data_IF_493340142978
#
_entry.id   IF_493340142978
#
_cell.length_a   1.000
_cell.length_b   1.000
_cell.length_c   1.000
_cell.angle_alpha   90.00
_cell.angle_beta   90.00
_cell.angle_gamma   90.00
#
_symmetry.space_group_name_H-M   'P 1'
#
loop_
_entity.id
_entity.type
_entity.pdbx_description
1 polymer ?
#
# COMPACT_ATOMS: atom_id res chain seq x y z
N UNK A 1 -5.98 -23.38 -5.01
CA UNK A 1 -7.96 -22.87 -5.21
C UNK A 1 -8.32 -21.56 -5.90
N UNK A 2 -9.66 -21.62 -6.00
CA UNK A 2 -9.91 -20.52 -6.66
C UNK A 2 -10.45 -19.07 -6.30
N UNK A 3 -9.44 -18.22 -6.27
CA UNK A 3 -9.67 -17.06 -5.06
C UNK A 3 -10.54 -16.56 -6.34
N UNK A 4 -11.46 -15.17 -5.56
CA UNK A 4 -12.38 -13.87 -6.06
C UNK A 4 -11.99 -12.72 -5.46
N UNK A 5 -11.23 -11.82 -6.27
CA UNK A 5 -10.46 -10.68 -5.30
C UNK A 5 -11.60 -9.72 -5.87
N UNK A 6 -12.01 -9.29 -4.84
CA UNK A 6 -12.88 -7.70 -4.81
C UNK A 6 -12.30 -6.54 -4.70
N UNK A 7 -12.16 -5.46 -5.32
CA UNK A 7 -11.64 -4.20 -4.91
C UNK A 7 -11.97 -2.90 -5.85
N UNK A 8 -11.81 -1.80 -5.42
CA UNK A 8 -11.70 -0.91 -6.45
C UNK A 8 -10.62 -0.67 -7.11
N UNK A 9 -11.04 0.06 -8.30
CA UNK A 9 -10.15 0.46 -9.35
C UNK A 9 -9.40 1.36 -9.17
N UNK A 10 -9.60 2.32 -8.48
CA UNK A 10 -8.84 3.08 -8.12
C UNK A 10 -8.12 3.32 -6.80
N UNK A 11 -6.68 3.25 -6.75
CA UNK A 11 -6.08 2.82 -5.43
C UNK A 11 -4.75 4.18 -5.32
N UNK A 12 -4.61 4.81 -4.42
CA UNK A 12 -3.66 5.75 -4.12
C UNK A 12 -3.33 6.79 -4.88
N UNK A 13 -4.41 7.13 -5.97
CA UNK A 13 -4.39 8.01 -6.95
C UNK A 13 -3.87 7.48 -8.32
N UNK A 14 -3.44 6.27 -8.33
CA UNK A 14 -3.50 5.07 -9.98
C UNK A 14 -4.89 4.46 -9.67
N UNK A 15 -4.77 4.21 -11.24
CA UNK A 15 -5.50 3.00 -11.57
C UNK A 15 -4.99 1.95 -11.32
N UNK A 16 -5.44 0.21 -10.62
CA UNK A 16 -5.61 -0.99 -11.13
C UNK A 16 -5.10 -1.11 -12.13
N UNK A 17 -5.84 -1.32 -13.46
CA UNK A 17 -5.63 -1.96 -14.41
C UNK A 17 -4.99 -0.95 -15.52
N UNK A 18 -4.77 0.50 -15.52
CA UNK A 18 -4.46 1.35 -16.52
C UNK A 18 -2.95 1.84 -15.93
N UNK A 19 -2.79 1.43 -14.97
CA UNK A 19 -1.08 2.18 -14.33
C UNK A 19 -0.37 1.27 -13.73
N UNK A 20 -1.15 -0.14 -13.43
CA UNK A 20 -0.45 -1.80 -13.31
C UNK A 20 -0.32 -1.28 -11.86
N UNK A 21 -0.44 -1.18 -10.63
CA UNK A 21 0.54 -0.45 -9.70
C UNK A 21 -0.72 -1.00 -8.72
N UNK A 22 0.60 -1.49 -7.54
CA UNK A 22 -0.20 -1.66 -5.81
C UNK A 22 -0.68 -3.03 -5.57
N UNK A 23 -0.61 -2.68 -4.68
CA UNK A 23 -1.08 -3.74 -3.74
C UNK A 23 -2.54 -5.27 -3.93
N UNK A 24 -3.28 -4.55 -4.59
CA UNK A 24 -4.14 -5.40 -5.47
C UNK A 24 -3.76 -6.00 -6.51
N UNK A 25 -3.31 -5.29 -7.43
CA UNK A 25 -2.37 -6.13 -8.64
C UNK A 25 -1.04 -7.15 -8.26
N UNK A 26 -0.16 -6.74 -7.18
CA UNK A 26 0.72 -7.64 -6.94
C UNK A 26 0.35 -8.71 -6.32
N UNK A 27 -0.21 -8.87 -5.25
CA UNK A 27 -0.47 -10.05 -4.19
C UNK A 27 -1.34 -10.90 -5.58
N UNK A 28 -2.44 -10.80 -6.33
CA UNK A 28 -3.41 -11.39 -6.71
C UNK A 28 -2.36 -12.01 -8.48
N UNK A 29 -1.24 -11.49 -9.00
CA UNK A 29 -0.50 -11.96 -9.28
C UNK A 29 0.25 -12.84 -8.50
N UNK A 30 0.98 -12.42 -7.50
CA UNK A 30 1.73 -13.51 -6.75
C UNK A 30 0.78 -14.91 -6.95
N UNK A 31 -0.54 -14.58 -6.06
CA UNK A 31 -1.15 -16.07 -5.86
C UNK A 31 -1.21 -16.32 -7.13
N UNK A 32 -1.11 -16.61 -8.03
CA UNK A 32 -1.94 -16.71 -9.49
C UNK A 32 -0.22 -17.73 -9.69
N UNK A 33 0.97 -16.91 -9.22
CA UNK A 33 2.28 -17.50 -9.78
C UNK A 33 2.52 -18.92 -8.48
N UNK A 34 1.85 -18.77 -7.47
CA UNK A 34 1.48 -19.50 -6.52
C UNK A 34 0.94 -20.96 -6.62
N UNK A 35 0.01 -20.56 -8.36
CA UNK A 35 -0.52 -21.70 -9.13
C UNK A 35 -1.98 -21.59 -8.14
N UNK A 36 -2.38 -20.71 -7.75
CA UNK A 36 -3.69 -20.04 -7.92
C UNK A 36 -4.79 -19.68 -9.16
N UNK A 37 -6.16 -20.47 -8.96
CA UNK A 37 -6.94 -19.50 -10.11
C UNK A 37 -7.37 -18.29 -9.50
N UNK A 38 -7.11 -17.20 -9.84
CA UNK A 38 -7.37 -16.38 -9.45
C UNK A 38 -8.34 -14.92 -10.68
N UNK A 39 -9.49 -14.87 -10.05
CA UNK A 39 -10.43 -13.68 -10.71
C UNK A 39 -10.29 -12.62 -9.65
N UNK A 40 -9.99 -11.21 -10.80
CA UNK A 40 -10.44 -10.28 -10.09
C UNK A 40 -11.68 -9.20 -10.73
N UNK A 41 -12.56 -8.29 -9.83
CA UNK A 41 -13.91 -7.74 -10.19
C UNK A 41 -13.34 -6.45 -9.64
N UNK A 42 -13.07 -5.56 -10.26
CA UNK A 42 -12.41 -4.61 -10.32
C UNK A 42 -13.78 -3.20 -10.36
N UNK A 43 -14.25 -2.56 -8.85
CA UNK A 43 -15.20 -1.91 -8.92
C UNK A 43 -14.38 -0.25 -9.44
N UNK A 44 -15.14 0.37 -10.16
CA UNK A 44 -14.46 1.86 -10.75
C UNK A 44 -15.76 2.68 -10.23
N UNK A 45 -15.26 4.10 -9.30
CA UNK A 45 -16.16 4.66 -8.85
C UNK A 45 -15.57 6.08 -9.39
N UNK A 46 -14.90 5.85 -10.82
CA UNK A 46 -15.08 6.86 -12.36
C UNK A 46 -15.30 6.25 -13.09
N UNK A 47 -15.76 6.84 -14.05
CA UNK A 47 -16.47 6.39 -15.72
C UNK A 47 -14.93 5.94 -16.02
N UNK A 48 -14.79 5.05 -16.70
CA UNK A 48 -13.72 3.71 -17.14
C UNK A 48 -14.37 2.67 -18.47
N UNK A 49 -13.68 2.58 -19.15
CA UNK A 49 -13.89 1.20 -20.13
C UNK A 49 -14.07 0.02 -19.57
N UNK A 50 -15.25 -0.43 -19.25
CA UNK A 50 -15.73 -1.57 -19.07
C UNK A 50 -14.89 -2.80 -19.29
N UNK A 51 -14.94 -3.98 -18.72
CA UNK A 51 -14.80 -5.38 -19.93
C UNK A 51 -13.71 -6.04 -18.94
N UNK A 52 -13.07 -7.35 -19.75
CA UNK A 52 -12.25 -7.94 -19.43
C UNK A 52 -10.86 -7.75 -19.64
N UNK A 53 -10.01 -7.63 -19.06
CA UNK A 53 -8.34 -7.37 -18.79
C UNK A 53 -7.58 -8.44 -18.45
N UNK A 54 -6.57 -9.26 -18.94
CA UNK A 54 -6.07 -10.53 -18.65
C UNK A 54 -4.42 -9.70 -18.06
N UNK A 55 -4.24 -10.03 -17.12
CA UNK A 55 -2.98 -9.19 -16.22
C UNK A 55 -1.96 -10.38 -16.15
N UNK A 56 -0.70 -10.31 -16.43
CA UNK A 56 0.18 -11.25 -16.62
C UNK A 56 2.00 -10.80 -16.29
N UNK A 57 2.54 -11.63 -15.85
CA UNK A 57 3.95 -10.95 -15.74
C UNK A 57 4.85 -11.82 -17.10
N UNK A 58 5.16 -11.03 -17.77
CA UNK A 58 5.68 -11.83 -19.24
C UNK A 58 6.37 -13.16 -18.75
N UNK A 59 7.55 -13.51 -17.89
CA UNK A 59 8.20 -14.19 -17.49
C UNK A 59 7.71 -15.65 -16.72
N UNK A 60 6.68 -15.49 -16.15
CA UNK A 60 6.11 -16.13 -14.88
C UNK A 60 4.73 -16.65 -15.34
N UNK A 61 4.84 -18.59 -14.97
CA UNK A 61 3.00 -18.97 -14.97
C UNK A 61 2.32 -18.10 -14.00
N UNK A 62 1.36 -17.14 -14.26
CA UNK A 62 0.31 -16.83 -13.68
C UNK A 62 -0.06 -15.78 -14.05
N UNK A 63 -1.78 -15.71 -14.18
CA UNK A 63 -2.32 -14.78 -15.17
C UNK A 63 -3.92 -14.40 -13.92
N UNK A 64 -4.44 -13.37 -14.23
CA UNK A 64 -5.65 -12.84 -13.05
C UNK A 64 -6.40 -12.29 -14.21
N UNK A 65 -7.45 -12.44 -14.58
CA UNK A 65 -8.64 -12.17 -15.37
C UNK A 65 -9.46 -11.28 -14.76
N UNK A 66 -9.63 -10.08 -14.87
CA UNK A 66 -9.72 -8.79 -14.38
C UNK A 66 -11.22 -8.34 -15.01
N UNK A 67 -12.73 -8.17 -14.02
CA UNK A 67 -13.65 -7.59 -14.67
C UNK A 67 -13.77 -6.51 -14.10
N UNK A 68 -13.18 -5.19 -15.38
CA UNK A 68 -14.11 -3.85 -14.63
C UNK A 68 -15.42 -3.38 -14.98
N UNK A 69 -15.58 -2.97 -13.69
CA UNK A 69 -17.06 -2.74 -13.77
C UNK A 69 -17.08 -1.34 -13.22
N UNK A 70 -18.40 -0.49 -13.65
CA UNK A 70 -18.55 0.83 -13.26
C UNK A 70 -19.55 1.15 -11.95
N UNK A 71 -18.99 1.37 -10.97
CA UNK A 71 -20.41 1.65 -9.75
C UNK A 71 -20.87 3.26 -10.14
N UNK A 72 -20.58 3.67 -10.98
CA UNK A 72 -21.16 4.91 -11.64
C UNK A 72 -21.65 5.36 -12.98
N UNK A 73 -22.61 5.98 -12.96
CA UNK A 73 -22.67 6.21 -15.05
C UNK A 73 -23.47 7.76 -14.75
N UNK A 74 -22.70 8.51 -15.30
CA UNK A 74 -22.46 10.21 -15.03
C UNK A 74 -22.51 9.97 -13.73
N UNK A 75 -23.39 10.99 -12.74
CA UNK A 75 -23.43 11.52 -11.43
C UNK A 75 -24.41 10.53 -10.84
N UNK A 76 -25.14 9.39 -11.01
CA UNK A 76 -25.61 8.48 -10.35
C UNK A 76 -24.56 7.13 -10.03
N UNK A 77 -24.54 7.22 -8.06
CA UNK A 77 -24.14 5.47 -8.07
C UNK A 77 -25.27 4.54 -8.50
N UNK A 78 -24.00 3.26 -9.12
CA UNK A 78 -24.84 2.27 -9.43
C UNK A 78 -23.81 1.07 -8.85
N UNK A 79 -24.25 1.17 -7.09
CA UNK A 79 -23.52 0.01 -6.57
C UNK A 79 -24.05 -1.49 -7.06
N UNK A 80 -25.33 -1.15 -6.69
CA UNK A 80 -26.35 -2.61 -7.07
C UNK A 80 -26.02 -3.33 -8.61
N UNK A 81 -25.25 -2.59 -9.68
CA UNK A 81 -25.16 -3.04 -10.35
C UNK A 81 -24.43 -3.85 -10.83
N UNK A 82 -23.12 -3.32 -9.60
CA UNK A 82 -22.05 -3.99 -9.36
C UNK A 82 -22.14 -5.29 -8.56
N UNK A 83 -23.04 -5.11 -8.19
CA UNK A 83 -23.46 -6.00 -7.07
C UNK A 83 -23.99 -7.02 -7.87
N UNK A 84 -24.96 -7.20 -8.47
CA UNK A 84 -25.11 -7.77 -9.69
C UNK A 84 -24.76 -8.54 -10.57
N UNK A 85 -23.46 -7.97 -11.19
CA UNK A 85 -22.56 -8.86 -11.59
C UNK A 85 -21.78 -9.08 -10.89
N UNK A 86 -21.41 -9.08 -9.95
CA UNK A 86 -20.10 -9.66 -9.16
C UNK A 86 -20.68 -10.97 -8.67
N UNK A 87 -21.93 -10.86 -7.81
CA UNK A 87 -22.83 -12.08 -7.96
C UNK A 87 -23.15 -13.04 -9.26
N UNK A 88 -23.33 -12.75 -10.05
CA UNK A 88 -23.13 -13.58 -11.84
C UNK A 88 -22.04 -14.13 -11.66
N UNK A 89 -20.45 -13.28 -11.78
CA UNK A 89 -19.47 -13.78 -12.26
C UNK A 89 -19.07 -14.91 -10.52
N UNK A 90 -19.09 -15.01 -9.45
CA UNK A 90 -18.67 -15.50 -8.72
C UNK A 90 -19.71 -16.82 -8.38
N UNK A 91 -21.02 -16.81 -9.16
CA UNK A 91 -21.90 -18.22 -9.53
C UNK A 91 -21.37 -18.66 -10.35
N UNK A 92 -20.84 -18.31 -11.80
CA UNK A 92 -19.93 -18.54 -12.89
C UNK A 92 -18.62 -19.72 -12.19
N UNK A 93 -17.59 -18.55 -11.78
CA UNK A 93 -16.50 -19.00 -11.26
C UNK A 93 -16.61 -19.32 -10.10
N UNK A 94 -17.38 -20.16 -9.19
CA UNK A 94 -17.33 -21.11 -7.80
C UNK A 94 -16.22 -20.80 -7.13
N UNK A 95 -15.96 -19.59 -6.66
CA UNK A 95 -14.72 -19.82 -5.91
C UNK A 95 -14.53 -20.60 -4.58
N UNK A 96 -13.20 -20.88 -4.35
CA UNK A 96 -13.31 -21.54 -2.91
C UNK A 96 -13.16 -20.24 -1.47
N UNK A 97 -12.76 -19.18 -2.21
CA UNK A 97 -12.31 -17.53 -0.93
C UNK A 97 -12.97 -16.26 -1.91
N UNK A 98 -13.67 -15.45 -1.33
CA UNK A 98 -13.29 -14.16 -1.52
C UNK A 98 -12.51 -13.54 -0.99
N UNK A 99 -11.60 -12.81 -1.21
CA UNK A 99 -10.93 -11.63 -0.90
C UNK A 99 -11.30 -10.05 -1.10
N UNK A 100 -11.80 -10.01 -0.21
CA UNK A 100 -12.68 -8.32 -0.41
C UNK A 100 -11.70 -7.49 0.48
N UNK A 101 -11.32 -6.58 -0.47
CA UNK A 101 -10.55 -5.50 -0.13
C UNK A 101 -10.74 -4.06 -0.33
N UNK A 102 -9.84 -2.96 -0.19
CA UNK A 102 -9.94 -1.80 -0.45
C UNK A 102 -10.71 -0.26 0.05
N UNK A 103 -12.25 -1.16 0.59
CA UNK A 103 -13.20 -0.05 1.36
C UNK A 103 -14.14 -0.84 2.13
N UNK A 104 -14.87 0.29 3.23
CA UNK A 104 -15.93 -0.51 3.80
C UNK A 104 -16.78 -0.89 2.88
N UNK A 105 -17.07 -0.53 1.72
CA UNK A 105 -18.30 -1.09 1.01
C UNK A 105 -17.44 -2.36 0.61
N UNK A 106 -16.47 -2.69 -0.01
CA UNK A 106 -16.48 -4.39 -0.31
C UNK A 106 -16.24 -4.65 0.79
N UNK A 107 -15.67 -5.09 1.84
CA UNK A 107 -15.67 -5.14 3.00
C UNK A 107 -16.98 -5.81 2.94
N UNK A 108 -17.96 -4.82 3.28
CA UNK A 108 -19.43 -5.62 3.39
C UNK A 108 -20.18 -6.52 2.76
N UNK A 109 -19.76 -6.11 1.15
CA UNK A 109 -20.28 -6.49 0.10
C UNK A 109 -19.81 -8.00 -0.37
N UNK A 110 -18.66 -8.51 0.10
CA UNK A 110 -17.78 -9.33 0.00
C UNK A 110 -18.35 -10.12 1.17
N UNK A 111 -18.35 -10.12 2.66
CA UNK A 111 -18.69 -10.64 3.35
C UNK A 111 -20.63 -11.33 3.07
N UNK A 112 -20.85 -10.53 2.84
CA UNK A 112 -22.54 -10.78 2.12
C UNK A 112 -22.76 -11.78 1.02
N UNK A 113 -21.65 -11.45 -0.17
CA UNK A 113 -21.32 -12.22 -0.98
C UNK A 113 -20.91 -13.82 -0.73
N UNK A 114 -20.26 -14.11 0.18
CA UNK A 114 -19.53 -15.44 0.77
C UNK A 114 -20.82 -15.77 1.48
N UNK A 115 -21.37 -15.13 1.81
CA UNK A 115 -22.65 -16.31 3.13
C UNK A 115 -23.65 -16.41 1.81
N UNK A 116 -23.54 -15.78 0.58
CA UNK A 116 -24.87 -15.67 -0.26
C UNK A 116 -24.28 -16.85 -1.12
N UNK A 117 -23.26 -16.90 -1.52
CA UNK A 117 -22.78 -18.18 -2.15
C UNK A 117 -22.00 -19.63 -1.35
N UNK A 118 -21.95 -19.43 -0.10
CA UNK A 118 -21.55 -20.75 0.70
C UNK A 118 -20.08 -20.68 0.72
N UNK A 119 -19.41 -19.55 0.85
CA UNK A 119 -17.56 -19.57 0.18
C UNK A 119 -17.09 -19.07 1.53
N UNK A 120 -15.69 -19.43 1.91
CA UNK A 120 -15.20 -18.50 2.36
C UNK A 120 -14.58 -16.70 2.15
N UNK A 121 -15.22 -15.84 3.59
CA UNK A 121 -14.21 -14.41 3.06
C UNK A 121 -13.28 -14.14 3.84
N UNK A 122 -11.94 -13.59 3.33
CA UNK A 122 -11.18 -12.99 3.64
C UNK A 122 -11.44 -11.33 3.66
N UNK A 123 -11.46 -10.47 4.46
CA UNK A 123 -10.98 -9.05 4.65
C UNK A 123 -9.49 -8.35 4.66
N UNK A 124 -9.15 -7.80 3.81
CA UNK A 124 -8.24 -6.68 3.13
C UNK A 124 -8.36 -5.43 3.77
N UNK A 125 -7.36 -5.39 5.47
CA UNK A 125 -7.59 -4.01 6.20
C UNK A 125 -5.94 -2.84 5.59
N UNK A 126 -5.89 -2.88 4.41
CA UNK A 126 -5.10 -1.78 3.85
C UNK A 126 -4.71 -0.19 4.42
N UNK A 127 -6.65 -0.01 5.37
CA UNK A 127 -6.24 1.64 5.79
C UNK A 127 -7.24 1.26 6.85
N UNK A 128 -7.28 2.59 7.78
CA UNK A 128 -8.28 2.58 8.89
C UNK A 128 -9.31 3.26 8.01
N UNK A 129 -10.27 2.47 7.12
CA UNK A 129 -11.34 2.99 6.73
C UNK A 129 -12.67 3.66 7.72
N UNK A 130 -11.95 3.78 9.01
CA UNK A 130 -13.35 4.27 10.21
C UNK A 130 -12.84 5.54 10.35
N UNK A 131 -11.57 5.86 9.57
CA UNK A 131 -10.86 7.50 9.26
C UNK A 131 -11.51 8.53 8.01
N UNK A 132 -12.16 7.87 7.30
CA UNK A 132 -12.57 8.26 6.28
C UNK A 132 -13.81 9.09 6.29
N UNK A 133 -14.32 9.73 5.38
CA UNK A 133 -15.37 10.21 5.73
C UNK A 133 -16.91 9.49 5.55
N UNK A 134 -16.51 8.38 4.16
CA UNK A 134 -17.35 6.98 4.69
C UNK A 134 -18.45 6.63 5.52
N UNK A 135 -17.27 6.93 6.76
CA UNK A 135 -17.96 6.12 7.81
C UNK A 135 -18.48 7.20 8.34
N UNK A 136 -18.98 8.27 8.15
CA UNK A 136 -20.07 8.94 8.93
C UNK A 136 -21.56 8.21 7.81
N UNK A 137 -21.63 8.21 7.17
CA UNK A 137 -22.96 7.27 6.48
C UNK A 137 -23.33 6.92 8.05
N UNK A 138 -24.93 7.09 8.41
CA UNK A 138 -25.43 6.44 9.30
C UNK A 138 -25.58 4.58 8.82
N UNK A 139 -25.26 3.99 10.02
CA UNK A 139 -25.05 2.64 10.26
C UNK A 139 -23.64 1.61 9.31
N UNK A 140 -23.35 2.31 8.43
CA UNK A 140 -22.19 2.39 7.70
C UNK A 140 -20.77 1.49 8.45
N UNK A 141 -20.58 2.13 9.14
CA UNK A 141 -19.84 1.21 9.93
C UNK A 141 -19.78 0.42 11.40
N UNK A 142 -21.50 0.32 11.56
CA UNK A 142 -21.87 -0.61 12.26
C UNK A 142 -21.90 -2.02 11.11
N UNK A 143 -22.29 -1.43 10.16
CA UNK A 143 -22.17 -2.65 8.86
C UNK A 143 -20.67 -3.21 8.70
N UNK A 144 -19.85 -2.75 8.51
CA UNK A 144 -18.15 -2.91 8.25
C UNK A 144 -17.72 -3.57 9.77
N UNK A 145 -17.82 -3.09 10.84
CA UNK A 145 -17.22 -3.86 12.20
C UNK A 145 -18.34 -5.19 12.25
N UNK A 146 -19.50 -5.09 11.64
CA UNK A 146 -20.08 -6.97 11.80
C UNK A 146 -19.14 -7.40 10.87
N UNK A 147 -19.04 -6.75 9.39
CA UNK A 147 -18.75 -7.94 8.54
C UNK A 147 -16.92 -8.27 8.90
N UNK A 148 -16.28 -7.58 9.41
CA UNK A 148 -14.33 -7.58 9.84
C UNK A 148 -15.04 -8.59 10.75
N UNK A 149 -15.76 -8.46 12.10
CA UNK A 149 -16.07 -9.60 13.09
C UNK A 149 -16.57 -11.15 12.71
N UNK A 150 -17.38 -11.24 11.49
CA UNK A 150 -17.92 -12.34 10.84
C UNK A 150 -17.12 -12.94 9.88
N UNK A 151 -16.15 -12.32 9.68
CA UNK A 151 -15.35 -12.71 8.11
C UNK A 151 -14.63 -13.89 8.72
N UNK A 152 -13.85 -15.09 8.00
CA UNK A 152 -13.95 -16.29 8.25
C UNK A 152 -11.75 -15.75 8.59
N UNK A 153 -11.34 -14.77 7.88
CA UNK A 153 -9.95 -13.94 8.04
C UNK A 153 -9.93 -12.74 7.77
N UNK A 154 -9.09 -12.29 8.60
CA UNK A 154 -8.87 -11.04 8.35
C UNK A 154 -7.44 -10.48 8.23
N UNK A 155 -7.19 -9.70 6.82
CA UNK A 155 -5.41 -9.60 6.78
C UNK A 155 -5.65 -8.13 6.96
N UNK A 156 -4.46 -7.58 7.60
CA UNK A 156 -4.03 -6.24 8.06
C UNK A 156 -2.47 -5.74 7.07
N UNK A 157 -2.46 -4.67 6.76
CA UNK A 157 -1.04 -4.36 6.16
C UNK A 157 -0.13 -3.75 7.15
N UNK A 158 -0.78 -3.62 8.54
CA UNK A 158 0.77 -3.28 9.49
C UNK A 158 -0.07 -3.58 10.63
N UNK A 159 1.18 -4.27 11.76
CA UNK A 159 0.77 -4.53 13.04
C UNK A 159 0.13 -3.29 13.89
N UNK A 160 0.35 -2.16 13.69
CA UNK A 160 -0.81 -1.19 14.44
C UNK A 160 -2.23 -1.17 13.87
N UNK A 161 -2.38 -1.47 12.87
CA UNK A 161 -3.73 -1.53 12.36
C UNK A 161 -4.52 -2.56 12.93
N UNK A 162 -3.96 -3.70 13.03
CA UNK A 162 -3.96 -5.01 13.26
C UNK A 162 -4.49 -5.04 14.99
N UNK A 163 -3.23 -4.36 15.46
CA UNK A 163 -3.51 -4.33 17.05
C UNK A 163 -5.45 -3.11 17.32
N UNK A 164 -5.17 -2.37 16.58
CA UNK A 164 -6.32 -1.25 16.66
C UNK A 164 -7.75 -2.20 16.54
N UNK A 165 -7.60 -2.97 15.46
CA UNK A 165 -9.05 -3.16 15.70
C UNK A 165 -9.14 -4.46 16.33
N UNK A 166 -8.27 -5.08 16.68
CA UNK A 166 -8.59 -6.45 17.77
C UNK A 166 -9.38 -5.96 18.91
N UNK A 167 -8.44 -4.94 18.98
CA UNK A 167 -8.52 -3.98 20.51
C UNK A 167 -10.03 -3.69 20.46
N UNK A 168 -10.42 -2.63 19.17
CA UNK A 168 -11.65 -1.79 19.45
C UNK A 168 -12.54 -3.04 18.43
N UNK A 169 -12.88 -3.75 17.97
CA UNK A 169 -13.88 -5.07 17.75
C UNK A 169 -13.02 -6.34 18.14
N UNK A 170 -13.25 -7.08 19.03
CA UNK A 170 -12.68 -8.37 19.17
C UNK A 170 -13.40 -9.59 18.41
N UNK A 171 -12.44 -10.67 17.45
CA UNK A 171 -13.10 -11.23 17.12
C UNK A 171 -11.90 -12.94 16.91
N UNK A 172 -12.42 -13.78 17.07
CA UNK A 172 -12.06 -15.26 17.61
C UNK A 172 -11.40 -16.16 16.48
N UNK A 173 -11.62 -15.34 15.27
CA UNK A 173 -11.09 -15.85 13.86
C UNK A 173 -10.13 -15.53 13.77
N UNK A 174 -9.03 -15.86 12.65
CA UNK A 174 -7.80 -15.81 12.35
C UNK A 174 -7.99 -14.81 11.75
N UNK A 175 -6.12 -13.83 12.21
CA UNK A 175 -6.20 -12.41 11.34
C UNK A 175 -4.48 -12.49 11.31
N UNK A 176 -3.86 -11.98 10.10
CA UNK A 176 -2.35 -11.94 9.81
C UNK A 176 -2.19 -10.68 8.90
N UNK A 177 -1.11 -9.99 9.62
CA UNK A 177 -0.16 -8.70 8.46
C UNK A 177 0.29 -9.48 6.97
N UNK A 178 -0.01 -8.60 6.28
CA UNK A 178 0.57 -9.13 5.46
C UNK A 178 1.29 -7.52 5.08
N UNK A 179 2.07 -7.44 4.79
CA UNK A 179 2.89 -6.49 4.66
C UNK A 179 2.97 -6.13 2.93
N UNK A 180 3.14 -4.32 2.43
CA UNK A 180 3.30 -4.29 1.00
C UNK A 180 4.75 -5.00 0.61
N UNK A 181 4.94 -5.33 -0.47
CA UNK A 181 6.52 -5.98 -0.84
C UNK A 181 6.85 -5.16 -1.81
N UNK A 182 8.35 -5.00 -2.23
CA UNK A 182 8.80 -4.16 -2.83
C UNK A 182 8.73 -5.15 -4.06
N UNK A 183 9.28 -4.15 -5.28
CA UNK A 183 10.13 -5.02 -6.56
C UNK A 183 11.22 -5.08 -6.46
N UNK A 184 11.84 -6.09 -6.20
CA UNK A 184 13.44 -6.23 -5.89
C UNK A 184 14.17 -6.37 -7.20
N UNK A 185 13.26 -6.34 -8.58
CA UNK A 185 13.90 -6.05 -9.87
C UNK A 185 13.81 -5.04 -10.50
N UNK A 186 13.12 -4.00 -9.77
CA UNK A 186 13.94 -2.55 -9.83
C UNK A 186 14.30 -1.67 -8.83
N UNK A 187 13.97 -2.01 -7.06
CA UNK A 187 14.76 -1.21 -6.11
C UNK A 187 15.74 -2.36 -5.63
N UNK A 188 17.08 -2.12 -6.04
CA UNK A 188 18.13 -2.44 -5.76
C UNK A 188 19.27 -1.47 -5.92
N UNK A 189 20.26 -1.70 -5.09
CA UNK A 189 21.47 -0.33 -5.18
C UNK A 189 22.08 -0.11 -6.57
N UNK A 190 21.80 0.93 -6.76
CA UNK A 190 21.65 1.73 -8.01
C UNK A 190 23.52 2.38 -7.87
N UNK A 191 23.92 2.53 -9.17
CA UNK A 191 25.31 3.69 -9.38
C UNK A 191 24.90 5.07 -9.61
N UNK A 192 24.98 5.48 -8.53
CA UNK A 192 24.97 6.91 -7.80
C UNK A 192 25.22 7.88 -9.25
N UNK A 193 26.17 7.95 -9.76
CA UNK A 193 26.61 8.88 -10.40
C UNK A 193 26.02 8.73 -12.09
N UNK A 194 25.60 7.46 -12.55
CA UNK A 194 24.90 7.29 -13.69
C UNK A 194 23.26 7.33 -13.22
N UNK A 195 22.90 7.34 -12.39
CA UNK A 195 21.44 7.58 -11.43
C UNK A 195 21.38 9.20 -11.59
N UNK A 196 22.35 10.06 -11.01
CA UNK A 196 22.18 11.94 -11.08
C UNK A 196 22.54 12.46 -12.55
N UNK A 197 23.48 11.57 -13.81
CA UNK A 197 23.41 11.87 -15.01
C UNK A 197 22.22 11.83 -15.60
N UNK A 198 21.44 10.56 -15.49
CA UNK A 198 19.96 10.51 -16.30
C UNK A 198 18.89 11.74 -15.37
N UNK A 199 18.79 12.23 -14.29
CA UNK A 199 18.30 12.88 -14.10
C UNK A 199 18.67 15.05 -14.39
N UNK A 200 19.87 14.85 -14.85
CA UNK A 200 20.80 16.08 -15.16
C UNK A 200 20.90 16.61 -13.52
N UNK A 201 21.63 15.98 -13.02
CA UNK A 201 21.43 16.12 -11.11
C UNK A 201 22.99 16.35 -11.11
N UNK A 202 23.39 17.49 -10.57
CA UNK A 202 24.99 17.63 -10.12
C UNK A 202 25.72 16.43 -9.80
N UNK A 203 26.88 16.32 -10.30
CA UNK A 203 27.72 14.58 -9.91
C UNK A 203 28.27 14.84 -8.83
N UNK A 204 28.91 15.87 -7.97
CA UNK A 204 29.57 16.66 -6.90
C UNK A 204 28.95 17.23 -5.91
N UNK A 205 27.62 17.51 -5.87
CA UNK A 205 26.87 18.05 -5.00
C UNK A 205 26.17 17.09 -3.92
N UNK A 206 25.93 17.36 -2.92
CA UNK A 206 25.42 16.90 -1.88
C UNK A 206 23.60 16.96 -1.66
N UNK A 207 23.17 16.06 -2.42
CA UNK A 207 21.75 16.14 -2.32
C UNK A 207 20.70 15.12 -1.77
N UNK A 208 19.75 15.99 -1.23
CA UNK A 208 18.84 15.55 -0.18
C UNK A 208 17.11 15.22 -1.14
N UNK A 209 16.26 14.38 -0.89
CA UNK A 209 15.33 14.37 -1.45
C UNK A 209 13.94 13.39 -1.20
N UNK A 210 13.10 13.12 -1.72
CA UNK A 210 11.98 12.81 -1.74
C UNK A 210 11.10 12.31 -2.95
N UNK A 211 10.71 10.85 -3.01
CA UNK A 211 9.69 10.70 -4.41
C UNK A 211 8.59 10.61 -3.64
N UNK A 212 7.40 10.53 -4.45
CA UNK A 212 5.86 10.20 -3.88
C UNK A 212 5.15 11.53 -4.21
N UNK A 213 4.06 11.72 -3.42
CA UNK A 213 3.08 12.74 -3.34
C UNK A 213 3.42 13.42 -2.57
N UNK A 214 3.58 14.32 -3.16
CA UNK A 214 3.90 16.03 -2.45
C UNK A 214 2.63 16.86 -1.68
N UNK A 215 2.18 16.39 -0.86
CA UNK A 215 0.53 17.43 -0.22
C UNK A 215 0.99 17.36 1.03
N UNK A 216 0.07 18.63 2.03
CA UNK A 216 0.74 18.94 2.79
C UNK A 216 -0.26 18.02 4.32
N UNK A 217 -0.99 16.73 3.34
CA UNK A 217 -1.36 16.32 4.22
C UNK A 217 0.04 15.26 4.99
N UNK A 218 0.56 15.03 4.05
CA UNK A 218 1.66 14.05 5.04
C UNK A 218 3.59 15.43 5.47
N UNK A 219 3.05 16.53 5.71
CA UNK A 219 3.86 17.35 6.42
C UNK A 219 5.07 17.47 5.26
N UNK A 220 4.96 17.61 3.90
CA UNK A 220 6.20 18.03 3.21
C UNK A 220 6.82 19.45 3.48
N UNK A 221 5.91 20.44 3.52
CA UNK A 221 6.55 21.98 4.00
C UNK A 221 7.25 21.44 5.16
N UNK A 222 7.64 21.01 6.48
CA UNK A 222 8.57 20.87 7.14
C UNK A 222 9.47 20.23 6.82
N UNK A 223 9.72 19.24 5.43
CA UNK A 223 11.15 18.85 4.47
C UNK A 223 11.42 20.60 4.03
N UNK A 224 10.62 21.07 3.55
CA UNK A 224 11.05 22.32 2.72
C UNK A 224 12.12 23.31 3.44
N UNK A 225 11.49 23.58 4.43
CA UNK A 225 11.90 24.60 5.79
C UNK A 225 13.09 24.07 6.59
N UNK A 226 13.35 22.60 6.58
CA UNK A 226 14.74 21.83 6.45
C UNK A 226 15.61 22.31 5.71
N UNK A 227 15.13 22.16 4.45
CA UNK A 227 16.55 22.12 3.52
C UNK A 227 16.74 23.85 3.16
N UNK A 228 15.85 24.77 3.59
CA UNK A 228 16.44 26.34 3.89
C UNK A 228 17.15 26.56 5.08
N UNK A 229 17.18 26.11 6.15
CA UNK A 229 17.99 25.75 7.18
C UNK A 229 19.07 25.38 6.79
N UNK A 230 19.32 24.11 6.40
CA UNK A 230 20.28 23.21 6.00
C UNK A 230 21.33 23.93 4.68
N UNK A 231 20.47 24.79 3.98
CA UNK A 231 21.05 25.40 2.70
C UNK A 231 21.68 26.14 2.63
N UNK A 232 21.45 27.01 4.30
CA UNK A 232 22.60 27.97 4.94
C UNK A 232 23.70 27.39 5.58
N UNK A 233 23.73 26.45 5.93
CA UNK A 233 24.69 25.75 6.61
C UNK A 233 25.62 25.05 5.03
N UNK A 234 25.41 24.23 4.72
CA UNK A 234 25.69 23.60 3.43
C UNK A 234 25.56 24.34 2.19
N UNK A 235 26.68 25.02 1.48
CA UNK A 235 26.34 25.56 0.31
C UNK A 235 26.39 24.52 -1.13
N UNK A 236 27.01 23.35 -1.14
CA UNK A 236 26.63 22.24 -2.09
C UNK A 236 25.43 21.58 -1.68
N UNK A 237 24.24 21.70 -1.13
CA UNK A 237 23.31 21.56 -0.53
C UNK A 237 22.00 21.40 -1.58
N UNK A 238 21.53 20.15 -2.39
CA UNK A 238 20.83 20.66 -3.56
C UNK A 238 19.48 19.58 -3.24
N UNK A 239 18.53 19.91 -3.08
CA UNK A 239 16.79 19.27 -3.14
C UNK A 239 16.61 19.02 -4.48
N UNK A 240 16.16 17.30 -4.21
CA UNK A 240 15.78 16.52 -5.44
C UNK A 240 14.48 16.20 -4.78
N UNK A 241 13.48 16.35 -6.08
CA UNK A 241 11.79 16.04 -5.54
C UNK A 241 11.48 15.37 -7.03
N UNK A 242 10.79 14.35 -6.66
CA UNK A 242 10.05 14.05 -7.75
C UNK A 242 8.71 13.16 -7.28
N UNK A 243 7.47 13.44 -7.99
CA UNK A 243 6.31 12.75 -7.73
C UNK A 243 5.13 13.98 -8.16
N UNK A 244 4.11 13.81 -7.86
CA UNK A 244 2.75 14.17 -8.18
C UNK A 244 2.34 15.34 -7.13
N UNK A 245 2.06 17.05 -7.09
CA UNK A 245 1.82 17.41 -5.93
C UNK A 245 0.65 18.33 -6.10
N UNK A 246 0.31 18.37 -4.57
CA UNK A 246 -0.97 18.87 -4.07
C UNK A 246 -1.29 20.55 -5.10
N UNK A 247 -2.61 20.43 -5.35
CA UNK A 247 -3.04 22.10 -6.28
C UNK A 247 -2.34 22.89 -5.55
N UNK A 248 -1.27 24.12 -5.38
CA UNK A 248 -1.06 25.09 -4.51
C UNK A 248 -0.51 24.57 -3.79
N UNK A 249 0.36 23.99 -3.45
CA UNK A 249 1.76 23.89 -2.69
C UNK A 249 2.44 24.30 -3.43
N UNK A 250 3.11 25.38 -2.54
CA UNK A 250 4.77 26.29 -3.02
C UNK A 250 6.10 24.98 -2.84
N UNK A 251 6.91 24.77 -3.57
CA UNK A 251 7.95 24.08 -3.13
C UNK A 251 9.08 25.92 -3.30
N UNK A 252 10.23 25.14 -2.62
CA UNK A 252 11.32 26.29 -2.67
C UNK A 252 12.18 26.47 -4.20
N UNK A 253 12.00 27.50 -4.67
CA UNK A 253 12.56 28.17 -5.84
C UNK A 253 14.07 28.13 -5.74
N UNK A 254 15.22 28.13 -6.56
CA UNK A 254 16.55 28.62 -6.98
C UNK A 254 17.22 27.51 -7.42
N UNK A 255 18.49 27.85 -7.97
CA UNK A 255 19.61 26.67 -8.69
C UNK A 255 20.04 25.38 -7.98
N UNK A 256 19.35 25.54 -6.76
CA UNK A 256 19.65 24.08 -6.04
C UNK A 256 18.59 23.06 -5.32
N UNK A 257 17.37 23.51 -6.17
CA UNK A 257 16.17 23.16 -6.43
C UNK A 257 15.91 22.04 -7.75
N UNK A 258 15.73 20.88 -7.65
CA UNK A 258 15.60 19.88 -8.92
C UNK A 258 13.97 19.27 -8.52
N UNK A 259 13.19 19.81 -9.67
CA UNK A 259 11.37 19.37 -9.39
C UNK A 259 11.61 18.49 -10.82
N UNK A 260 11.88 17.38 -10.77
CA UNK A 260 11.79 16.31 -11.64
C UNK A 260 9.52 16.15 -12.10
N UNK A 261 9.05 16.76 -11.22
CA UNK A 261 7.57 16.33 -11.81
C UNK A 261 7.37 15.11 -11.31
N UNK A 262 6.40 14.20 -11.72
CA UNK A 262 5.95 12.84 -11.57
C UNK A 262 6.84 11.57 -13.14
N UNK A 263 7.64 10.94 -11.67
CA UNK A 263 8.34 10.07 -12.74
C UNK A 263 7.49 8.63 -12.82
N UNK A 264 7.34 8.10 -13.82
CA UNK A 264 7.45 6.56 -14.09
C UNK A 264 7.86 6.05 -12.84
N UNK A 265 6.88 4.79 -12.58
CA UNK A 265 7.55 4.20 -11.37
C UNK A 265 9.17 3.02 -11.62
N UNK A 266 8.96 2.89 -13.06
CA UNK A 266 10.68 2.08 -13.17
C UNK A 266 11.65 2.77 -12.88
N UNK A 267 11.59 4.31 -13.28
CA UNK A 267 12.47 5.16 -12.62
C UNK A 267 12.60 6.06 -11.02
N UNK A 268 11.68 5.48 -10.32
CA UNK A 268 11.56 6.09 -9.01
C UNK A 268 12.97 5.43 -8.37
N UNK A 269 13.14 3.93 -8.81
CA UNK A 269 14.50 3.57 -8.12
C UNK A 269 15.62 4.55 -8.42
N UNK A 270 16.09 4.63 -9.46
CA UNK A 270 17.23 4.89 -10.26
C UNK A 270 16.99 6.94 -9.59
N UNK A 271 16.06 7.35 -9.06
CA UNK A 271 16.17 8.65 -8.19
C UNK A 271 16.13 8.62 -7.26
N UNK A 272 15.84 7.51 -6.75
CA UNK A 272 16.58 6.88 -5.22
C UNK A 272 17.94 7.06 -4.76
N UNK A 273 18.32 6.50 -5.98
CA UNK A 273 19.52 6.14 -6.15
C UNK A 273 20.69 7.31 -6.32
N UNK A 274 19.98 8.52 -6.80
CA UNK A 274 20.76 9.36 -6.86
C UNK A 274 20.98 10.61 -5.99
N UNK A 275 20.18 10.14 -4.54
CA UNK A 275 20.26 10.80 -3.54
C UNK A 275 21.54 10.61 -2.60
N UNK A 276 21.90 11.45 -1.62
CA UNK A 276 22.67 11.15 -0.92
C UNK A 276 21.63 10.77 0.51
N UNK A 277 20.68 11.46 0.68
CA UNK A 277 19.40 11.25 1.66
C UNK A 277 18.21 11.11 1.34
N UNK A 278 17.34 10.30 1.35
CA UNK A 278 16.34 10.05 1.00
C UNK A 278 15.13 10.62 2.65
N UNK A 279 14.25 11.45 2.23
CA UNK A 279 13.30 11.75 3.52
C UNK A 279 12.28 11.29 3.04
N UNK A 280 11.54 10.58 4.40
CA UNK A 280 9.90 9.79 4.46
C UNK A 280 9.24 11.23 5.16
N UNK A 281 8.56 12.13 4.71
CA UNK A 281 7.46 13.17 6.02
C UNK A 281 6.34 12.11 6.18
N UNK A 282 5.80 12.30 7.43
CA UNK A 282 4.00 12.44 8.12
C UNK A 282 3.98 12.98 9.06
N UNK A 283 3.14 13.77 8.76
CA UNK A 283 1.97 14.18 10.43
C UNK A 283 2.30 13.35 11.19
N UNK A 284 1.78 13.97 12.36
CA UNK A 284 1.28 13.14 13.62
C UNK A 284 -0.49 13.59 13.44
N UNK A 285 -0.75 12.15 12.37
CA UNK A 285 -2.34 12.39 12.55
C UNK A 285 -2.64 10.65 12.52
N UNK A 286 -4.05 10.33 12.33
CA UNK A 286 -5.05 9.43 12.31
C UNK A 286 -4.20 8.45 10.67
N UNK A 287 -4.42 9.25 9.80
CA UNK A 287 -3.62 8.67 9.01
C UNK A 287 -2.07 8.73 9.15
N UNK A 288 -1.34 9.50 9.48
CA UNK A 288 -0.01 8.86 9.68
C UNK A 288 0.41 7.59 10.51
N UNK A 289 -0.56 7.58 11.60
CA UNK A 289 -0.06 6.47 12.46
C UNK A 289 -0.28 5.37 11.95
N UNK A 290 -1.39 5.24 11.00
CA UNK A 290 -2.08 3.70 10.44
C UNK A 290 -1.32 3.46 8.76
N UNK A 291 -0.53 4.84 8.47
CA UNK A 291 0.21 4.92 7.26
C UNK A 291 1.40 3.61 7.49
N UNK A 292 1.81 2.67 6.60
CA UNK A 292 3.13 2.28 6.17
C UNK A 292 3.42 2.46 4.62
N UNK A 293 4.28 3.43 4.76
CA UNK A 293 5.19 4.36 4.34
C UNK A 293 5.94 3.19 3.17
N UNK A 294 4.89 2.64 1.93
CA UNK A 294 5.86 1.93 1.57
C UNK A 294 7.24 2.39 0.46
N UNK A 295 7.61 3.33 0.20
CA UNK A 295 8.65 4.13 0.05
C UNK A 295 9.87 4.21 0.77
N UNK A 296 9.78 3.59 1.96
CA UNK A 296 10.60 3.14 3.12
C UNK A 296 11.05 2.04 2.97
N UNK A 297 10.65 0.94 2.59
CA UNK A 297 11.09 -0.08 1.92
C UNK A 297 11.61 -0.19 0.60
N UNK A 298 11.25 0.95 -0.30
CA UNK A 298 12.37 1.02 -1.35
C UNK A 298 13.29 1.83 -1.32
N UNK A 299 13.27 2.80 -0.39
CA UNK A 299 14.83 3.46 0.04
C UNK A 299 15.38 2.51 0.83
N UNK A 300 15.10 1.95 1.74
CA UNK A 300 16.24 0.30 1.98
C UNK A 300 16.67 -0.60 1.57
N UNK A 301 15.55 -0.98 -0.06
CA UNK A 301 15.97 -2.00 -0.81
C UNK A 301 17.51 -1.47 -1.85
N UNK A 302 17.06 -0.04 -2.20
CA UNK A 302 18.46 0.74 -2.85
C UNK A 302 19.20 1.22 -2.23
N UNK A 303 19.54 0.77 -0.59
CA UNK A 303 20.28 1.26 0.38
C UNK A 303 20.86 2.47 0.64
N UNK A 304 20.06 3.47 0.30
CA UNK A 304 20.10 4.89 0.21
C UNK A 304 19.87 5.13 2.14
N UNK A 305 20.63 6.18 2.57
CA UNK A 305 20.65 6.88 3.84
C UNK A 305 19.10 7.07 3.93
N UNK A 306 18.10 6.42 4.77
CA UNK A 306 16.75 6.85 5.15
C UNK A 306 16.60 8.22 6.35
N UNK A 307 16.13 9.32 6.32
CA UNK A 307 15.55 9.85 7.60
C UNK A 307 13.59 9.80 7.27
N UNK A 308 12.94 9.34 8.51
CA UNK A 308 11.75 9.75 8.60
C UNK A 308 11.54 10.05 9.77
N UNK A 309 9.98 10.74 9.66
CA UNK A 309 8.77 11.37 11.00
C UNK A 309 8.71 9.84 11.62
N UNK A 310 8.61 10.23 12.76
CA UNK A 310 8.59 9.49 14.61
C UNK A 310 7.41 9.12 14.13
N UNK A 311 6.36 8.94 13.27
CA UNK A 311 5.15 8.26 13.81
C UNK A 311 5.20 7.25 13.42
N UNK A 312 3.58 6.39 13.52
CA UNK A 312 2.93 4.96 13.52
C UNK A 312 3.74 4.05 13.12
N UNK A 313 4.05 3.26 12.25
CA UNK A 313 4.92 2.12 11.98
C UNK A 313 6.30 2.37 11.59
N UNK A 314 6.97 3.81 11.51
CA UNK A 314 8.24 3.99 11.09
C UNK A 314 8.57 4.07 12.68
N UNK A 315 8.42 4.05 13.75
CA UNK A 315 9.03 3.88 14.49
C UNK A 315 9.09 2.84 15.21
N UNK A 316 7.73 1.48 14.82
CA UNK A 316 8.78 0.42 14.25
C UNK A 316 9.60 0.12 13.63
N UNK A 317 9.56 -0.03 12.50
CA UNK A 317 11.16 -0.05 11.58
C UNK A 317 12.17 0.29 11.55
N UNK A 318 12.13 1.59 12.38
CA UNK A 318 13.18 2.25 12.40
C UNK A 318 13.75 1.89 13.81
N UNK A 319 12.78 1.37 14.91
CA UNK A 319 13.20 1.35 16.62
C UNK A 319 14.70 0.97 16.90
N UNK A 320 15.55 0.55 15.77
CA UNK A 320 16.85 0.22 16.20
C UNK A 320 17.74 1.18 15.63
N UNK A 321 17.19 2.30 14.85
CA UNK A 321 17.80 3.14 13.99
C UNK A 321 17.23 4.28 14.63
N UNK A 322 17.42 4.98 15.89
CA UNK A 322 16.61 6.28 16.40
C UNK A 322 17.74 7.36 15.60
N UNK A 323 18.75 7.66 15.29
CA UNK A 323 19.83 8.56 14.63
C UNK A 323 18.76 8.51 13.28
N UNK A 324 17.53 8.08 12.55
CA UNK A 324 17.44 7.93 11.33
C UNK A 324 15.79 8.75 11.32
N UNK A 325 15.22 8.71 12.79
CA UNK A 325 13.65 9.41 13.45
C UNK A 325 14.35 11.23 13.39
N UNK A 326 13.12 11.51 12.95
CA UNK A 326 13.49 13.26 13.45
C UNK A 326 11.71 13.40 14.24
N UNK A 327 11.50 14.07 14.79
CA UNK A 327 10.55 14.70 15.47
C UNK A 327 9.26 15.50 14.44
N UNK A 328 8.09 14.87 14.19
CA UNK A 328 7.11 15.32 13.22
C UNK A 328 6.78 16.72 13.36
N UNK A 329 6.44 17.12 12.10
CA UNK A 329 6.25 18.17 12.02
C UNK A 329 6.93 19.44 12.31
N UNK A 330 8.74 18.93 13.09
CA UNK A 330 9.72 19.64 13.81
C UNK A 330 10.43 20.15 11.87
N UNK A 331 10.57 20.99 11.91
CA UNK A 331 11.90 21.42 10.78
C UNK A 331 13.64 21.50 10.92
N UNK A 332 13.62 22.00 12.47
CA UNK A 332 14.75 21.95 13.34
C UNK A 332 14.93 20.07 13.32
N UNK A 333 14.52 19.67 13.93
CA UNK A 333 14.66 18.53 13.96
C UNK A 333 14.78 17.40 12.57
N UNK A 334 14.23 17.90 12.04
CA UNK A 334 14.52 17.39 10.54
C UNK A 334 15.93 17.81 9.62
N UNK A 335 16.14 18.72 9.50
CA UNK A 335 17.79 19.48 9.43
C UNK A 335 18.32 18.89 10.33
N UNK A 336 18.69 18.67 11.71
CA UNK A 336 19.18 18.37 12.48
C UNK A 336 19.93 16.59 12.07
N UNK A 337 18.56 16.10 11.79
CA UNK A 337 18.77 14.77 11.53
C UNK A 337 19.72 14.33 10.31
N UNK A 338 18.76 15.17 8.96
CA UNK A 338 19.68 14.88 7.87
C UNK A 338 21.32 15.69 7.98
N UNK A 339 21.05 16.56 8.72
CA UNK A 339 23.04 16.59 8.89
C UNK A 339 23.81 15.62 9.85
N UNK A 340 22.95 15.13 10.18
CA UNK A 340 23.91 14.44 10.93
C UNK A 340 24.38 12.92 9.57
N UNK A 341 22.91 12.89 8.69
CA UNK A 341 23.42 11.01 8.31
C UNK A 341 24.22 12.25 6.79
N UNK A 342 24.40 12.91 6.59
CA UNK A 342 25.31 14.04 5.51
C UNK A 342 26.85 13.83 6.28
N UNK A 343 26.71 13.79 7.42
CA UNK A 343 28.59 13.62 8.12
C UNK A 343 28.47 12.15 8.42
N UNK A 344 27.63 11.58 8.41
CA UNK A 344 27.99 10.05 9.36
C UNK A 344 26.60 9.39 8.59
N UNK A 345 26.59 8.42 7.76
CA UNK A 345 25.60 8.12 6.58
C UNK A 345 25.41 6.45 7.12
N UNK A 346 24.19 6.50 7.79
CA UNK A 346 23.79 5.25 8.51
C UNK A 346 22.48 4.44 7.49
N UNK A 347 22.85 3.16 6.92
CA UNK A 347 22.03 2.53 5.61
C UNK A 347 21.21 1.74 7.01
N UNK A 348 19.71 1.87 6.75
CA UNK A 348 19.08 0.86 7.74
C UNK A 348 19.16 -0.24 7.03
N UNK A 349 19.85 -1.42 8.17
CA UNK A 349 19.62 -2.96 7.50
C UNK A 349 18.65 -3.81 8.02
N UNK A 350 17.65 -3.86 6.89
CA UNK A 350 16.39 -4.62 7.93
C UNK A 350 15.58 -5.77 6.07
N UNK A 351 14.96 -7.08 6.48
CA UNK A 351 14.56 -7.15 5.73
C UNK A 351 13.38 -6.58 5.26
N UNK A 352 13.83 -6.41 3.50
CA UNK A 352 12.62 -5.91 2.74
C UNK A 352 11.89 -6.85 2.36
N UNK A 353 10.66 -7.06 2.50
CA UNK A 353 9.91 -8.40 1.68
C UNK A 353 9.45 -8.11 0.16
N UNK A 354 9.69 -8.74 -0.52
CA UNK A 354 8.92 -8.76 -2.12
C UNK A 354 7.69 -9.02 -1.75
N UNK A 355 7.33 -8.58 -3.19
CA UNK A 355 5.61 -8.39 -3.38
C UNK A 355 5.56 -10.05 -3.72
N UNK A 356 6.32 -11.24 -3.85
CA UNK A 356 6.63 -12.72 -4.16
C UNK A 356 6.28 -13.12 -2.34
N UNK A 357 6.81 -12.82 -1.43
CA UNK A 357 7.39 -13.14 0.17
C UNK A 357 5.70 -13.05 0.48
N UNK A 358 5.47 -11.52 0.59
CA UNK A 358 4.06 -11.38 0.95
C UNK A 358 2.51 -12.20 -0.05
N UNK A 359 2.96 -12.09 -1.12
CA UNK A 359 2.26 -13.15 -1.99
C UNK A 359 1.66 -14.80 -1.21
N UNK A 360 3.12 -14.93 -0.82
CA UNK A 360 3.36 -16.32 -0.12
C UNK A 360 2.63 -16.64 0.96
N UNK A 361 2.81 -15.55 1.77
CA UNK A 361 2.67 -15.92 3.25
C UNK A 361 0.70 -15.49 3.00
N UNK A 362 -0.16 -14.47 2.20
CA UNK A 362 -1.14 -14.26 2.25
C UNK A 362 -1.70 -15.71 1.71
N UNK A 363 -1.08 -16.42 0.57
CA UNK A 363 -1.19 -18.10 0.55
C UNK A 363 -1.81 -18.68 1.56
N UNK A 364 -0.33 -19.25 1.88
CA UNK A 364 -0.39 -19.77 3.21
C UNK A 364 -1.78 -19.46 4.39
N UNK A 365 -1.96 -18.03 4.36
CA UNK A 365 -3.20 -18.07 5.38
C UNK A 365 -4.34 -18.46 5.16
N UNK A 366 -4.46 -18.25 3.28
CA UNK A 366 -5.37 -18.33 2.72
C UNK A 366 -5.88 -20.02 2.78
N UNK A 367 -4.79 -20.82 2.40
CA UNK A 367 -4.75 -22.38 2.79
C UNK A 367 -5.26 -22.86 4.51
N UNK A 368 -4.58 -22.13 5.22
CA UNK A 368 -5.37 -22.41 6.53
C UNK A 368 -6.86 -22.00 6.87
N UNK A 369 -7.51 -20.67 6.46
CA UNK A 369 -8.58 -20.96 6.79
C UNK A 369 -9.62 -21.72 6.21
N UNK A 370 -9.04 -22.13 4.48
CA UNK A 370 -9.56 -23.56 3.73
C UNK A 370 -9.91 -24.85 4.99
N UNK A 371 -8.52 -24.99 5.37
CA UNK A 371 -8.50 -25.99 6.03
C UNK A 371 -9.15 -26.35 7.55
N UNK A 372 -9.63 -25.51 8.18
CA UNK A 372 -10.31 -24.56 9.54
C UNK A 372 -11.62 -25.72 9.12
N UNK A 373 -12.49 -24.99 8.21
CA UNK A 373 -13.30 -25.63 7.41
C UNK A 373 -13.91 -26.74 7.27
N UNK A 374 -12.57 -27.87 6.91
CA UNK A 374 -13.08 -28.71 6.20
C UNK A 374 -12.78 -29.69 8.02
N UNK A 375 -12.37 -29.38 8.89
CA UNK A 375 -11.96 -29.68 10.30
C UNK A 375 -13.43 -29.79 11.02
N UNK A 376 -14.15 -28.33 10.74
CA UNK A 376 -15.06 -28.19 11.65
C UNK A 376 -16.68 -28.55 10.57
N UNK A 377 -16.84 -29.20 10.03
CA UNK A 377 -17.46 -29.89 9.12
C UNK A 377 -17.39 -31.48 9.47
N UNK A 378 -16.20 -32.06 9.46
CA UNK A 378 -15.89 -33.27 9.51
C UNK A 378 -16.15 -33.79 10.95
N UNK A 379 -15.94 -32.57 12.50
CA UNK A 379 -16.63 -32.82 13.29
C UNK A 379 -17.90 -33.06 14.17
N UNK A 380 -18.60 -32.39 12.86
CA UNK A 380 -20.34 -31.70 13.20
C UNK A 380 -21.12 -32.85 12.75
N UNK A 381 -20.24 -33.90 11.84
CA UNK A 381 -20.84 -35.03 10.96
C UNK A 381 -20.56 -35.87 11.69
N UNK A 382 -19.60 -36.71 12.41
CA UNK A 382 -19.21 -37.23 13.48
C UNK A 382 -20.10 -36.94 14.97
N UNK A 383 -20.60 -35.66 15.25
CA UNK A 383 -21.58 -35.66 16.83
C UNK A 383 -22.84 -35.63 16.10
N UNK A 384 -23.28 -35.58 14.94
CA UNK A 384 -24.73 -35.90 14.19
C UNK A 384 -25.03 -37.42 13.94
N UNK A 385 -23.87 -38.36 13.96
CA UNK A 385 -23.84 -39.88 13.52
C UNK A 385 -23.53 -40.11 15.05
N UNK A 386 -23.44 -39.74 16.07
CA UNK A 386 -23.97 -40.41 17.43
C UNK A 386 -25.14 -39.80 17.85
#
# INVERSE_FOLDING_TARGET
>A
MKILVLTKRQYMGKDLLDDRFGRFRELPLGLAQLGHEVMGVACSYRRREEGVTLDSISSQNGRVIWHSINAVNRLTPRLGRFASRALKLAADFQPDLIWSCSDAYHAIFGAWLAKRIQTKCVIDLYDNFEAFRASQVPGLLSLFRRAVREADGVTFFCRRLADYVVQTYPRNKPSTVIENGVRKDLFYPHDRDACRQRFGLPKDATIIGTAGALDRSRGIETFFRAFELLAAEYNDLHLALAGPRERGLRIPEGPRVHDLKELPHEEVASFVGALDVAVVCYRQSAQGEFSFPQKAYEIMACRVPLIAAAVGSMNELLQNYPACLYEPENSASLAETAGRQLEQKVIVNGEVPSWADSAKHLGNFFEEISANANRSATDSRIETAR
#
